data_IF_528800719645
#
_entry.id   IF_528800719645
#
_cell.length_a   1.000
_cell.length_b   1.000
_cell.length_c   1.000
_cell.angle_alpha   90.00
_cell.angle_beta   90.00
_cell.angle_gamma   90.00
#
_symmetry.space_group_name_H-M   'P 1'
#
loop_
_entity.id
_entity.type
_entity.pdbx_description
1 polymer ?
#
# COMPACT_ATOMS: atom_id res chain seq x y z
N UNK A 1 -6.12 -15.70 13.05
CA UNK A 1 -6.06 -14.73 14.00
C UNK A 1 -5.36 -13.51 12.95
N UNK A 2 -5.36 -12.33 13.34
CA UNK A 2 -4.66 -11.38 12.93
C UNK A 2 -3.55 -10.97 13.68
N UNK A 3 -2.43 -10.74 13.72
CA UNK A 3 -0.81 -10.69 13.61
C UNK A 3 -0.60 -9.32 13.74
N UNK A 4 -1.02 -7.99 13.34
CA UNK A 4 -0.87 -7.17 13.15
C UNK A 4 -2.07 -6.26 12.61
N UNK A 5 -2.41 -4.98 12.85
CA UNK A 5 -3.26 -4.20 11.80
C UNK A 5 -2.27 -2.52 12.27
N UNK A 6 -1.84 -1.58 11.11
CA UNK A 6 -1.45 -0.69 10.50
C UNK A 6 -2.60 0.50 9.93
N UNK A 7 -2.83 1.35 11.30
CA UNK A 7 -3.24 2.57 10.63
C UNK A 7 -2.01 3.42 9.57
N UNK A 8 -2.68 4.55 8.86
CA UNK A 8 -1.52 4.97 7.62
C UNK A 8 -2.51 6.23 7.85
N UNK A 9 -1.74 7.40 7.47
CA UNK A 9 -2.51 8.61 6.84
C UNK A 9 -2.78 8.52 5.33
N UNK A 10 -3.91 9.13 4.86
CA UNK A 10 -4.16 9.10 3.52
C UNK A 10 -2.81 9.37 2.31
N UNK A 11 -2.18 10.23 3.51
CA UNK A 11 -0.71 10.42 1.95
C UNK A 11 0.55 9.50 2.15
N UNK A 12 -0.07 9.00 3.15
CA UNK A 12 0.77 7.36 2.78
C UNK A 12 0.55 6.43 1.68
N UNK A 13 -1.22 6.32 1.51
CA UNK A 13 -1.18 5.76 0.27
C UNK A 13 -1.60 6.52 -1.00
N UNK A 14 -1.17 7.79 -0.87
CA UNK A 14 -1.37 8.79 -2.03
C UNK A 14 0.65 8.00 -2.78
N UNK A 15 1.66 8.12 -1.94
CA UNK A 15 2.91 7.37 -1.64
C UNK A 15 2.52 6.19 -2.43
N UNK A 16 2.56 5.41 -1.78
CA UNK A 16 2.27 3.98 -2.34
C UNK A 16 1.51 3.80 -3.70
N UNK A 17 0.49 4.76 -4.24
CA UNK A 17 0.08 4.99 -5.57
C UNK A 17 1.23 5.32 -6.87
N UNK A 18 2.12 6.50 -6.31
CA UNK A 18 3.05 6.82 -6.93
C UNK A 18 4.05 5.79 -7.46
N UNK A 19 4.08 5.47 -6.29
CA UNK A 19 5.24 4.13 -6.31
C UNK A 19 5.40 3.00 -7.25
N UNK A 20 3.74 2.38 -7.25
CA UNK A 20 3.16 1.10 -7.65
C UNK A 20 3.06 2.06 -9.50
N UNK A 21 2.62 3.37 -9.70
CA UNK A 21 2.62 3.80 -10.93
C UNK A 21 4.31 3.65 -11.90
N UNK A 22 5.18 4.10 -10.86
CA UNK A 22 6.37 3.61 -11.07
C UNK A 22 6.79 2.40 -12.07
N UNK A 23 6.14 1.40 -10.94
CA UNK A 23 6.48 0.44 -11.83
C UNK A 23 5.37 -0.63 -12.92
N UNK A 24 5.04 0.53 -13.44
CA UNK A 24 3.95 -0.21 -13.98
C UNK A 24 2.12 -0.76 -13.57
N UNK A 25 1.83 -0.62 -12.05
CA UNK A 25 1.42 -0.82 -11.74
C UNK A 25 0.00 0.16 -11.23
N UNK A 26 -0.97 -0.02 -11.79
CA UNK A 26 -2.13 1.06 -12.00
C UNK A 26 -3.43 0.68 -10.35
N UNK A 27 -3.38 1.18 -9.69
CA UNK A 27 -4.11 1.32 -8.32
C UNK A 27 -3.85 2.64 -7.83
N UNK A 28 -5.33 2.48 -7.36
CA UNK A 28 -6.56 3.91 -6.10
C UNK A 28 -5.78 3.39 -4.94
N UNK A 29 -6.29 5.04 -4.15
CA UNK A 29 -6.17 4.75 -2.15
C UNK A 29 -5.96 3.68 -1.80
N UNK A 30 -7.72 3.16 -1.75
CA UNK A 30 -7.63 2.06 -1.10
C UNK A 30 -6.67 0.85 -1.72
N UNK A 31 -6.51 0.59 -3.29
CA UNK A 31 -6.04 -0.46 -3.74
C UNK A 31 -4.08 -0.50 -3.42
N UNK A 32 -3.90 0.43 -2.83
CA UNK A 32 -2.38 1.02 -2.33
C UNK A 32 -2.41 1.31 -1.38
N UNK A 33 -2.80 1.17 -0.26
CA UNK A 33 -3.29 1.42 1.07
C UNK A 33 -2.46 -0.15 1.88
N UNK A 34 -2.62 -1.30 1.47
CA UNK A 34 -1.77 -2.38 1.93
C UNK A 34 0.34 -2.24 1.60
N UNK A 35 0.63 -1.77 0.24
CA UNK A 35 1.90 -1.02 0.03
C UNK A 35 2.01 -0.13 1.34
N UNK A 36 1.46 1.07 1.63
CA UNK A 36 1.28 2.02 2.42
C UNK A 36 1.57 1.91 3.79
N UNK A 37 0.86 0.29 4.06
CA UNK A 37 1.12 -0.29 5.62
C UNK A 37 2.53 -0.50 5.57
N UNK A 38 2.97 -1.90 4.89
CA UNK A 38 3.83 -2.23 4.20
C UNK A 38 5.08 -1.01 4.96
N UNK A 39 5.09 -0.20 3.72
CA UNK A 39 6.37 0.77 4.24
C UNK A 39 6.39 1.82 5.27
N UNK A 40 5.20 1.70 6.10
CA UNK A 40 4.95 2.39 7.09
C UNK A 40 5.71 1.34 8.38
N UNK A 41 5.63 0.12 8.32
CA UNK A 41 6.94 -0.63 8.75
C UNK A 41 8.27 -0.65 8.70
N UNK A 42 8.76 0.35 7.86
CA UNK A 42 10.03 0.57 7.61
C UNK A 42 10.32 1.76 8.36
N UNK A 43 9.03 3.04 8.46
CA UNK A 43 9.78 4.31 8.90
C UNK A 43 9.27 4.53 10.39
N UNK A 44 8.02 3.88 10.98
CA UNK A 44 7.54 4.17 12.13
C UNK A 44 8.28 4.25 13.22
N UNK A 45 7.89 4.88 14.50
CA UNK A 45 8.48 4.49 15.39
C UNK A 45 8.96 3.15 15.82
N UNK A 46 8.23 2.76 16.27
CA UNK A 46 8.20 1.00 16.42
C UNK A 46 8.34 0.17 15.44
N UNK A 47 9.38 0.71 14.19
CA UNK A 47 8.66 -0.22 13.17
C UNK A 47 9.84 -1.48 13.53
N UNK A 48 10.83 -1.22 13.98
CA UNK A 48 11.40 -2.79 14.15
C UNK A 48 10.97 -3.48 14.81
N UNK A 49 10.36 -3.11 15.75
CA UNK A 49 9.82 -4.19 17.11
C UNK A 49 8.72 -4.29 16.19
N UNK A 50 7.66 -4.22 15.19
CA UNK A 50 6.60 -4.48 14.43
C UNK A 50 6.74 -5.29 13.58
N UNK A 51 8.16 -5.14 12.59
CA UNK A 51 8.80 -6.16 11.73
C UNK A 51 9.72 -7.44 12.34
N UNK A 52 9.94 -7.61 13.78
CA UNK A 52 10.26 -8.51 14.65
C UNK A 52 8.63 -9.68 15.06
N UNK A 53 7.85 -8.89 15.41
CA UNK A 53 7.09 -9.47 15.50
C UNK A 53 6.39 -10.72 14.14
N UNK A 54 6.16 -9.53 13.35
CA UNK A 54 6.24 -10.24 12.17
C UNK A 54 6.79 -11.58 11.31
N UNK A 55 8.37 -11.18 12.31
CA UNK A 55 9.39 -12.61 11.85
C UNK A 55 9.79 -11.56 10.24
N UNK A 56 9.50 -10.46 9.95
CA UNK A 56 9.75 -9.91 8.79
C UNK A 56 11.62 -9.69 8.61
N UNK A 57 11.99 -10.29 7.75
CA UNK A 57 13.53 -10.76 7.63
C UNK A 57 13.48 -9.63 6.05
N UNK A 58 14.64 -9.63 5.45
CA UNK A 58 15.08 -9.21 4.09
C UNK A 58 15.29 -11.04 3.38
N UNK A 59 15.14 -11.99 3.88
CA UNK A 59 14.39 -13.32 2.76
C UNK A 59 13.04 -13.34 2.75
N UNK A 60 12.02 -12.66 3.40
CA UNK A 60 10.71 -12.87 3.23
C UNK A 60 10.28 -12.75 2.23
N UNK A 61 9.20 -13.08 1.65
CA UNK A 61 8.29 -12.81 0.47
C UNK A 61 7.29 -12.43 0.76
N UNK A 62 6.41 -11.01 0.20
CA UNK A 62 5.84 -10.44 0.39
C UNK A 62 4.60 -10.33 -0.59
N UNK A 63 3.60 -10.72 -0.72
CA UNK A 63 2.43 -10.32 -1.49
C UNK A 63 1.66 -9.20 -1.06
N UNK A 64 1.06 -8.22 -2.06
CA UNK A 64 0.44 -7.18 -2.32
C UNK A 64 -0.66 -7.44 -2.76
N UNK A 65 -1.97 -7.39 -2.24
CA UNK A 65 -3.79 -7.47 -3.24
C UNK A 65 -3.41 -6.02 -3.32
N UNK A 66 -3.68 -5.27 -4.69
CA UNK A 66 -4.02 -4.51 -5.40
C UNK A 66 -5.80 -4.55 -5.62
N UNK A 67 -6.17 -3.91 -4.85
CA UNK A 67 -8.04 -4.04 -4.72
C UNK A 67 -8.48 -3.09 -5.62
N UNK A 68 -8.17 -2.33 -6.37
CA UNK A 68 -8.66 -1.06 -7.15
C UNK A 68 -7.68 -0.37 -7.52
N UNK A 69 -7.91 0.09 -9.46
CA UNK A 69 -7.41 0.50 -9.75
C UNK A 69 -7.25 2.40 -9.52
N UNK A 70 -7.10 3.42 -10.53
CA UNK A 70 -7.39 4.90 -10.19
C UNK A 70 -8.94 5.05 -10.82
N UNK A 71 -9.79 5.17 -9.72
CA UNK A 71 -11.34 5.00 -10.51
C UNK A 71 -11.57 6.52 -10.68
N UNK A 72 -10.72 7.31 -9.97
CA UNK A 72 -11.05 8.57 -10.71
C UNK A 72 -10.48 8.80 -12.02
N UNK A 73 -9.92 8.12 -12.44
CA UNK A 73 -9.42 8.12 -13.85
C UNK A 73 -10.98 7.20 -14.94
N UNK A 74 -10.75 6.62 -14.38
CA UNK A 74 -12.22 5.76 -15.12
C UNK A 74 -13.35 6.59 -15.04
N UNK A 75 -13.85 6.94 -13.73
CA UNK A 75 -14.95 8.26 -14.19
C UNK A 75 -14.88 9.32 -15.04
N UNK A 76 -13.37 9.79 -15.29
CA UNK A 76 -13.18 10.57 -16.31
C UNK A 76 -13.58 10.63 -17.74
N UNK A 77 -12.87 9.46 -17.83
CA UNK A 77 -12.99 8.69 -19.60
C UNK A 77 -14.52 8.35 -19.88
N UNK A 78 -14.83 7.89 -18.38
CA UNK A 78 -17.20 7.66 -19.30
C UNK A 78 -17.99 9.13 -19.37
N UNK A 79 -17.47 10.12 -19.11
CA UNK A 79 -18.21 11.58 -19.46
C UNK A 79 -17.65 12.09 -20.76
N UNK A 80 -16.96 11.42 -21.46
CA UNK A 80 -16.94 11.91 -22.65
C UNK A 80 -17.53 11.01 -23.97
N UNK A 81 -18.77 10.42 -23.88
CA UNK A 81 -19.50 9.41 -24.45
C UNK A 81 -20.63 10.42 -24.88
#
# INVERSE_FOLDING_TARGET
GLDLAVAIPDAAALTAVRLLTEFGIEAGETGAAGLAGLLALRTAPDAAHHRAHLGLTPASRVLLLVTEGDTSRAAHEGDRG
#
